data_IF_858450190450
#
_entry.id   IF_858450190450
#
_cell.length_a   1.000
_cell.length_b   1.000
_cell.length_c   1.000
_cell.angle_alpha   90.00
_cell.angle_beta   90.00
_cell.angle_gamma   90.00
#
_symmetry.space_group_name_H-M   'P 1'
#
loop_
_entity.id
_entity.type
_entity.pdbx_description
1 polymer ?
#
# COMPACT_ATOMS: atom_id res chain seq x y z
N UNK A 1 -20.20 -13.90 -23.96
CA UNK A 1 -19.31 -14.15 -22.46
C UNK A 1 -19.66 -13.54 -21.69
N UNK A 2 -20.49 -12.46 -21.80
CA UNK A 2 -21.44 -11.40 -20.33
C UNK A 2 -22.07 -12.57 -20.30
N UNK A 3 -23.50 -12.76 -21.21
CA UNK A 3 -24.47 -13.42 -21.24
C UNK A 3 -24.54 -14.58 -20.48
N UNK A 4 -23.33 -15.51 -20.64
CA UNK A 4 -23.10 -16.80 -19.95
C UNK A 4 -23.27 -16.40 -18.34
N UNK A 5 -22.44 -15.16 -18.11
CA UNK A 5 -22.20 -15.43 -17.07
C UNK A 5 -23.34 -14.68 -16.19
N UNK A 6 -24.28 -13.76 -16.47
CA UNK A 6 -25.73 -13.29 -15.85
C UNK A 6 -26.77 -15.02 -16.20
N UNK A 7 -26.34 -15.53 -17.05
CA UNK A 7 -27.31 -16.96 -17.57
C UNK A 7 -27.01 -18.01 -16.09
N UNK A 8 -25.65 -18.08 -15.90
CA UNK A 8 -24.89 -18.61 -14.72
C UNK A 8 -25.44 -17.94 -13.19
N UNK A 9 -25.82 -16.77 -13.20
CA UNK A 9 -26.11 -15.92 -12.00
C UNK A 9 -27.33 -15.94 -11.67
N UNK A 10 -28.29 -16.19 -12.95
CA UNK A 10 -29.68 -16.58 -12.53
C UNK A 10 -29.46 -17.92 -12.43
N UNK A 11 -29.39 -19.09 -12.74
CA UNK A 11 -29.01 -20.18 -11.93
C UNK A 11 -28.41 -20.23 -10.37
N UNK A 12 -27.64 -19.54 -10.20
CA UNK A 12 -27.24 -19.57 -8.57
C UNK A 12 -28.01 -18.56 -7.89
N UNK A 13 -28.52 -18.04 -8.58
CA UNK A 13 -28.70 -16.87 -7.42
C UNK A 13 -30.01 -16.19 -8.58
N UNK A 14 -31.39 -16.74 -8.56
CA UNK A 14 -32.98 -16.54 -8.91
C UNK A 14 -33.49 -15.11 -9.10
N UNK A 15 -32.81 -14.57 -7.75
CA UNK A 15 -33.22 -13.01 -7.16
C UNK A 15 -32.72 -11.97 -7.44
N UNK A 16 -31.38 -12.50 -8.39
CA UNK A 16 -30.93 -11.14 -9.12
C UNK A 16 -31.35 -10.70 -10.20
N UNK A 17 -32.16 -11.41 -11.02
CA UNK A 17 -32.88 -10.31 -11.61
C UNK A 17 -33.65 -10.22 -11.28
N UNK A 18 -34.82 -10.19 -10.48
CA UNK A 18 -35.84 -8.86 -10.00
C UNK A 18 -34.84 -7.89 -9.60
N UNK A 19 -33.42 -8.09 -8.89
CA UNK A 19 -33.04 -6.52 -8.13
C UNK A 19 -32.09 -5.88 -9.27
N UNK A 20 -31.85 -6.67 -10.28
CA UNK A 20 -31.42 -5.68 -11.64
C UNK A 20 -32.62 -5.25 -12.60
N UNK A 21 -33.89 -5.50 -12.64
CA UNK A 21 -35.03 -5.03 -13.72
C UNK A 21 -35.14 -3.74 -12.73
N UNK A 22 -34.69 -3.68 -11.09
CA UNK A 22 -35.24 -2.62 -10.04
C UNK A 22 -34.52 -1.60 -10.43
N UNK A 23 -33.05 -1.89 -10.74
CA UNK A 23 -32.00 -0.67 -11.12
C UNK A 23 -32.44 0.14 -12.21
N UNK A 24 -32.55 1.75 -11.94
CA UNK A 24 -33.11 2.75 -13.10
C UNK A 24 -31.87 2.71 -13.71
N UNK A 25 -32.70 2.76 -15.55
CA UNK A 25 -31.83 2.60 -16.41
C UNK A 25 -31.25 1.39 -17.01
N UNK A 26 -31.73 0.09 -16.59
CA UNK A 26 -31.28 -0.99 -16.74
C UNK A 26 -31.54 -1.40 -18.87
N UNK A 27 -32.75 -0.54 -19.38
CA UNK A 27 -33.31 -1.11 -20.35
C UNK A 27 -31.75 0.07 -21.74
N UNK A 28 -31.26 0.92 -20.43
CA UNK A 28 -30.04 1.61 -21.92
C UNK A 28 -28.83 1.13 -21.27
N UNK A 29 -28.58 0.04 -20.62
CA UNK A 29 -27.35 -0.58 -20.20
C UNK A 29 -27.33 -2.18 -20.57
N UNK A 30 -28.14 -2.35 -21.24
CA UNK A 30 -28.75 -3.77 -22.10
C UNK A 30 -28.07 -3.25 -23.33
N UNK A 31 -28.27 -2.18 -24.03
CA UNK A 31 -27.26 -2.02 -25.64
C UNK A 31 -25.62 -2.26 -25.00
N UNK A 32 -25.20 -2.13 -24.02
CA UNK A 32 -23.32 -2.11 -24.00
C UNK A 32 -23.22 -2.97 -22.63
N UNK A 33 -23.00 -4.40 -23.21
CA UNK A 33 -23.07 -5.54 -22.06
C UNK A 33 -21.96 -5.58 -21.05
N UNK A 34 -20.98 -4.63 -21.32
CA UNK A 34 -20.08 -4.31 -20.29
C UNK A 34 -19.95 -3.22 -19.38
N UNK A 35 -21.85 -2.76 -19.74
CA UNK A 35 -22.01 -1.71 -18.55
C UNK A 35 -23.16 -2.45 -17.42
N UNK A 36 -23.70 -3.81 -17.73
CA UNK A 36 -24.23 -4.39 -16.94
C UNK A 36 -23.89 -4.70 -15.46
N UNK A 37 -24.14 -4.39 -14.00
CA UNK A 37 -23.93 -4.58 -12.92
C UNK A 37 -23.97 -5.74 -12.77
N UNK A 38 -22.76 -7.02 -12.71
CA UNK A 38 -22.53 -8.08 -11.93
C UNK A 38 -23.31 -8.47 -10.60
N UNK A 39 -24.26 -8.54 -10.05
CA UNK A 39 -24.67 -8.14 -8.52
C UNK A 39 -23.61 -9.85 -7.96
N UNK A 40 -22.49 -9.41 -7.16
CA UNK A 40 -21.67 -10.42 -6.57
C UNK A 40 -22.69 -10.52 -5.19
N UNK A 41 -22.53 -11.97 -4.20
CA UNK A 41 -23.04 -12.22 -2.91
C UNK A 41 -22.52 -10.51 -2.09
N UNK A 42 -21.50 -10.11 -2.46
CA UNK A 42 -20.92 -8.71 -1.62
C UNK A 42 -21.73 -7.61 -1.96
N UNK A 43 -22.07 -7.53 -3.17
CA UNK A 43 -23.05 -6.33 -3.54
C UNK A 43 -24.64 -6.46 -2.90
N UNK A 44 -24.83 -7.39 -2.34
CA UNK A 44 -26.63 -7.71 -1.57
C UNK A 44 -26.43 -7.40 -0.35
N UNK A 45 -27.78 -7.49 -0.24
CA UNK A 45 -28.06 -7.52 1.56
C UNK A 45 -28.36 -8.08 2.24
N UNK A 46 -28.24 -8.15 3.67
CA UNK A 46 -27.79 -9.13 4.18
C UNK A 46 -29.14 -10.68 4.42
N UNK A 47 -30.09 -9.87 4.04
CA UNK A 47 -31.51 -11.15 3.82
C UNK A 47 -31.11 -11.84 2.48
N UNK A 48 -30.65 -11.23 1.55
CA UNK A 48 -30.26 -12.15 0.52
C UNK A 48 -29.28 -13.18 0.62
N UNK A 49 -28.48 -12.67 1.22
CA UNK A 49 -27.03 -13.51 1.40
C UNK A 49 -27.53 -14.74 2.62
N UNK A 50 -28.32 -14.08 2.81
CA UNK A 50 -28.69 -15.71 4.21
C UNK A 50 -29.09 -16.96 3.36
N UNK A 51 -29.88 -16.70 2.31
CA UNK A 51 -30.17 -17.27 0.90
C UNK A 51 -29.04 -18.11 0.22
N UNK A 52 -28.05 -17.35 0.08
CA UNK A 52 -26.96 -18.32 -0.71
C UNK A 52 -25.77 -18.70 0.32
N UNK A 53 -25.67 -19.21 1.36
CA UNK A 53 -24.49 -19.39 2.28
C UNK A 53 -23.41 -19.88 1.79
N UNK A 54 -23.17 -20.87 0.50
CA UNK A 54 -22.35 -21.50 0.18
C UNK A 54 -21.56 -20.45 -0.51
N UNK A 55 -21.96 -19.77 -1.40
CA UNK A 55 -21.46 -18.77 -2.40
C UNK A 55 -20.88 -17.63 -1.67
N UNK A 56 -21.42 -17.42 -0.47
CA UNK A 56 -20.78 -16.01 0.52
C UNK A 56 -19.32 -16.60 0.98
N UNK A 57 -19.23 -18.09 1.28
CA UNK A 57 -18.33 -19.04 1.51
C UNK A 57 -17.11 -18.68 0.54
N UNK A 58 -17.53 -18.93 -0.61
CA UNK A 58 -16.61 -19.07 -1.74
C UNK A 58 -15.77 -17.51 -2.47
N UNK A 59 -16.87 -16.48 -1.88
CA UNK A 59 -16.11 -15.80 -2.77
C UNK A 59 -15.54 -15.26 -1.48
N UNK A 60 -15.73 -15.01 0.00
CA UNK A 60 -14.82 -14.95 0.88
C UNK A 60 -13.68 -15.26 0.29
N UNK A 61 -13.33 -16.61 0.16
CA UNK A 61 -12.19 -17.15 -0.06
C UNK A 61 -11.24 -16.43 -0.77
N UNK A 62 -12.26 -16.47 -2.23
CA UNK A 62 -11.40 -15.69 -3.25
C UNK A 62 -10.96 -14.30 -2.97
N UNK A 63 -12.00 -13.76 -2.09
CA UNK A 63 -11.46 -12.15 -1.61
C UNK A 63 -10.62 -12.00 -0.64
N UNK A 64 -10.06 -13.22 0.29
CA UNK A 64 -9.25 -13.67 0.83
C UNK A 64 -7.63 -13.45 -0.25
N UNK A 65 -8.09 -14.22 -1.01
CA UNK A 65 -6.83 -14.98 -1.87
C UNK A 65 -6.58 -13.50 -2.71
N UNK A 66 -7.54 -13.01 -3.28
CA UNK A 66 -7.54 -11.41 -3.81
C UNK A 66 -6.87 -10.26 -3.28
N UNK A 67 -6.90 -10.29 -1.61
CA UNK A 67 -6.64 -9.31 -0.75
C UNK A 67 -4.67 -9.99 -0.31
N UNK A 68 -4.67 -11.12 -0.48
CA UNK A 68 -3.02 -11.43 -0.20
C UNK A 68 -2.00 -11.46 -2.03
N UNK A 69 -2.65 -11.56 -3.18
CA UNK A 69 -2.54 -11.57 -3.92
C UNK A 69 -2.65 -9.75 -4.76
N UNK A 70 -2.84 -8.77 -4.45
CA UNK A 70 -3.09 -7.46 -4.48
C UNK A 70 -1.88 -7.28 -3.45
N UNK A 71 -1.83 -7.33 -2.12
CA UNK A 71 -0.48 -7.13 -0.91
C UNK A 71 1.09 -7.21 -1.80
N UNK A 72 0.42 -8.41 -2.36
CA UNK A 72 2.07 -9.53 -3.08
C UNK A 72 2.20 -8.50 -4.08
N UNK A 73 1.82 -7.68 -4.93
CA UNK A 73 2.14 -7.54 -6.14
C UNK A 73 2.46 -5.72 -5.66
N UNK A 74 1.44 -5.31 -4.40
CA UNK A 74 1.93 -3.66 -4.43
C UNK A 74 3.30 -3.98 -3.47
N UNK A 75 3.66 -5.06 -2.75
CA UNK A 75 5.15 -4.76 -2.03
C UNK A 75 6.19 -4.61 -3.57
N UNK A 76 5.61 -5.77 -4.58
CA UNK A 76 6.68 -5.38 -5.96
C UNK A 76 6.96 -4.07 -6.65
N UNK A 77 5.70 -3.37 -6.29
CA UNK A 77 5.75 -2.51 -7.10
C UNK A 77 6.46 -1.40 -6.48
N UNK A 78 6.58 -1.20 -4.95
CA UNK A 78 6.84 -0.37 -3.97
C UNK A 78 8.20 -0.45 -3.75
N UNK A 79 8.73 -1.91 -4.08
CA UNK A 79 10.63 -2.49 -4.23
C UNK A 79 10.77 -2.04 -5.91
N UNK A 80 10.38 -2.12 -6.38
CA UNK A 80 10.57 -1.68 -8.13
C UNK A 80 10.70 0.15 -8.01
N UNK A 81 9.70 1.06 -7.26
CA UNK A 81 9.49 2.04 -6.92
C UNK A 81 10.72 2.81 -6.14
N UNK A 82 11.40 1.93 -5.33
CA UNK A 82 12.81 2.13 -4.46
C UNK A 82 13.63 2.11 -5.59
N UNK A 83 13.57 1.22 -6.18
CA UNK A 83 14.86 0.94 -7.20
C UNK A 83 15.06 2.14 -8.38
N UNK A 84 13.89 2.10 -9.06
CA UNK A 84 13.75 3.31 -10.17
C UNK A 84 14.37 4.85 -9.73
N UNK A 85 13.59 5.08 -8.14
CA UNK A 85 14.25 6.59 -7.82
C UNK A 85 15.42 6.73 -7.82
N UNK A 86 16.22 5.46 -6.73
CA UNK A 86 17.61 5.53 -6.76
C UNK A 86 18.34 5.20 -8.31
N UNK A 87 17.90 4.52 -9.00
CA UNK A 87 18.38 4.83 -10.28
C UNK A 87 18.22 5.95 -11.14
N UNK A 88 17.55 7.03 -10.90
CA UNK A 88 16.93 8.00 -11.43
C UNK A 88 18.05 9.18 -10.72
N UNK A 89 17.90 9.03 -9.36
CA UNK A 89 18.73 10.77 -8.84
C UNK A 89 20.36 10.00 -8.93
N UNK A 90 20.91 8.69 -9.26
CA UNK A 90 21.91 8.45 -9.49
C UNK A 90 22.98 8.43 -10.40
N UNK A 91 21.80 7.79 -11.42
CA UNK A 91 22.61 7.44 -12.85
C UNK A 91 22.37 8.13 -13.80
N UNK A 92 21.13 8.53 -13.87
CA UNK A 92 20.18 9.40 -15.26
C UNK A 92 20.49 10.94 -15.46
N UNK A 93 21.50 10.78 -16.86
CA UNK A 93 22.24 12.04 -17.07
C UNK A 93 21.64 12.08 -18.32
N UNK A 94 21.28 12.83 -18.85
CA UNK A 94 20.67 13.39 -20.54
C UNK A 94 18.98 13.33 -20.38
N UNK A 95 18.54 14.18 -21.35
CA UNK A 95 16.98 14.63 -21.31
C UNK A 95 16.56 13.84 -21.63
N UNK A 96 16.84 12.57 -22.68
CA UNK A 96 15.87 11.71 -23.13
C UNK A 96 15.60 10.41 -22.35
N UNK A 97 17.05 10.24 -21.48
CA UNK A 97 17.34 9.41 -20.16
C UNK A 97 16.12 9.72 -19.43
N UNK A 98 16.10 11.22 -18.79
CA UNK A 98 15.27 11.58 -17.93
C UNK A 98 13.84 11.22 -18.34
N UNK A 99 13.35 11.07 -19.25
CA UNK A 99 11.96 11.63 -19.91
C UNK A 99 11.58 9.88 -19.77
N UNK A 100 12.51 9.09 -19.92
CA UNK A 100 12.14 6.96 -20.40
C UNK A 100 11.75 6.65 -19.10
N UNK A 101 12.82 7.42 -17.97
CA UNK A 101 13.18 7.09 -16.36
C UNK A 101 11.64 7.67 -15.87
N UNK A 102 11.24 8.86 -16.19
CA UNK A 102 9.59 9.63 -15.77
C UNK A 102 8.79 8.46 -16.37
N UNK A 103 8.62 8.29 -17.16
CA UNK A 103 7.67 7.50 -17.58
C UNK A 103 7.67 6.17 -17.30
N UNK A 104 8.91 5.80 -16.70
CA UNK A 104 8.78 4.34 -15.79
C UNK A 104 7.96 4.43 -14.49
N UNK A 105 8.55 5.40 -14.22
CA UNK A 105 7.87 6.22 -12.97
C UNK A 105 6.23 6.43 -12.17
N UNK A 106 5.93 7.07 -13.75
CA UNK A 106 4.45 7.26 -13.81
C UNK A 106 3.75 6.04 -14.03
N UNK A 107 4.18 4.70 -14.72
CA UNK A 107 3.79 3.50 -14.97
C UNK A 107 3.68 2.91 -13.42
N UNK A 108 4.85 2.80 -12.69
CA UNK A 108 4.50 2.33 -11.38
C UNK A 108 3.27 2.65 -11.00
N UNK A 109 4.02 4.22 -10.60
CA UNK A 109 2.67 5.01 -9.54
C UNK A 109 1.08 4.75 -10.05
N UNK A 110 1.17 4.22 -11.07
CA UNK A 110 -0.53 4.15 -11.81
C UNK A 110 -0.98 2.44 -11.46
N UNK A 111 0.36 1.70 -11.35
CA UNK A 111 -0.08 0.30 -10.84
C UNK A 111 -0.12 0.29 -9.70
N UNK A 112 0.27 0.92 -8.64
CA UNK A 112 0.36 1.16 -7.17
C UNK A 112 -1.11 1.27 -6.97
N UNK A 113 -1.51 2.83 -7.64
CA UNK A 113 -2.98 3.34 -7.42
C UNK A 113 -3.93 2.22 -7.88
N UNK A 114 -3.71 1.23 -9.14
CA UNK A 114 -4.81 0.34 -9.27
C UNK A 114 -4.74 -0.59 -8.14
N UNK A 115 -3.38 -1.28 -7.86
CA UNK A 115 -3.08 -2.39 -6.62
C UNK A 115 -4.01 -2.12 -5.38
N UNK A 116 -4.08 -0.37 -4.95
CA UNK A 116 -4.61 -0.01 -3.99
C UNK A 116 -6.63 -0.45 -4.02
N UNK A 117 -6.39 0.53 -4.72
CA UNK A 117 -8.30 0.34 -5.64
C UNK A 117 -8.39 -1.23 -5.61
N UNK A 118 -8.36 -1.70 -6.16
CA UNK A 118 -8.25 -3.57 -6.22
C UNK A 118 -8.32 -4.16 -4.40
N UNK A 119 -7.32 -3.42 -3.83
CA UNK A 119 -7.16 -3.89 -2.58
C UNK A 119 -8.48 -3.68 -1.37
N UNK A 120 -8.78 -2.68 -1.35
CA UNK A 120 -9.42 -1.74 -0.64
C UNK A 120 -10.93 -2.40 -1.29
N UNK A 121 -10.83 -2.45 -2.71
CA UNK A 121 -12.16 -3.00 -3.04
C UNK A 121 -12.50 -4.77 -2.71
N UNK A 122 -11.52 -5.60 -2.77
CA UNK A 122 -11.20 -6.86 -2.11
C UNK A 122 -11.91 -6.73 -0.31
N UNK A 123 -11.32 -6.14 0.57
CA UNK A 123 -11.10 -5.43 1.74
C UNK A 123 -12.28 -5.90 2.25
N UNK A 124 -13.06 -4.34 2.08
CA UNK A 124 -14.36 -3.68 1.81
C UNK A 124 -15.41 -5.39 1.34
N UNK A 125 -15.76 -5.79 0.12
CA UNK A 125 -16.00 -7.15 0.14
C UNK A 125 -15.79 -7.99 1.30
N UNK A 126 -14.79 -8.20 1.78
CA UNK A 126 -14.28 -9.18 2.47
C UNK A 126 -15.19 -9.11 4.09
N UNK A 127 -14.69 -7.67 4.63
CA UNK A 127 -15.60 -7.28 5.87
C UNK A 127 -16.87 -7.55 5.72
N UNK A 128 -17.96 -7.30 4.45
CA UNK A 128 -19.30 -7.29 4.37
C UNK A 128 -19.67 -8.85 4.79
N UNK A 129 -18.53 -9.78 3.98
CA UNK A 129 -19.43 -10.86 3.82
C UNK A 129 -18.94 -11.71 4.90
N UNK A 130 -17.70 -12.08 6.00
CA UNK A 130 -17.47 -12.39 7.07
C UNK A 130 -17.12 -11.37 8.15
N UNK A 131 -17.59 -10.33 8.12
CA UNK A 131 -17.76 -9.19 9.74
C UNK A 131 -16.02 -9.46 9.97
N UNK A 132 -16.19 -8.54 11.28
CA UNK A 132 -14.90 -8.58 11.87
C UNK A 132 -14.44 -9.36 12.66
N UNK A 133 -13.04 -9.27 12.62
CA UNK A 133 -12.30 -10.48 13.09
C UNK A 133 -10.91 -10.60 13.00
N UNK A 134 -9.98 -11.73 13.45
CA UNK A 134 -9.03 -11.97 13.76
C UNK A 134 -7.80 -11.89 12.25
N UNK A 135 -8.84 -12.21 11.22
CA UNK A 135 -8.10 -11.33 9.85
C UNK A 135 -8.00 -10.31 9.78
N UNK A 136 -8.37 -9.20 10.53
CA UNK A 136 -8.10 -7.55 10.45
C UNK A 136 -7.05 -7.19 10.83
N UNK A 137 -6.21 -8.77 11.64
CA UNK A 137 -4.61 -7.89 12.03
C UNK A 137 -3.98 -8.37 11.18
N UNK A 138 -3.58 -9.67 10.42
CA UNK A 138 -3.47 -9.92 8.66
C UNK A 138 -3.81 -8.79 7.48
N UNK A 139 -4.86 -8.68 7.52
CA UNK A 139 -5.50 -7.62 6.40
C UNK A 139 -6.18 -5.68 6.97
N UNK A 140 -5.11 -5.38 6.93
CA UNK A 140 -5.63 -4.11 7.60
C UNK A 140 -6.39 -3.08 6.54
N UNK A 141 -6.68 -1.89 7.25
CA UNK A 141 -7.04 -1.23 6.46
C UNK A 141 -5.79 -0.51 5.10
N UNK A 142 -5.80 -0.20 4.60
CA UNK A 142 -4.81 0.24 3.38
C UNK A 142 -4.73 2.17 3.23
N UNK A 143 -4.31 2.58 4.10
CA UNK A 143 -4.40 4.03 4.76
C UNK A 143 -3.25 4.45 3.11
N UNK A 144 -3.05 5.56 2.87
CA UNK A 144 -1.73 6.32 1.87
C UNK A 144 -0.78 6.23 2.55
N UNK A 145 -0.45 6.27 4.22
CA UNK A 145 0.66 6.17 4.94
C UNK A 145 1.33 5.07 4.42
N UNK A 146 0.56 3.77 4.84
CA UNK A 146 0.84 2.74 4.83
C UNK A 146 1.73 2.08 3.43
N UNK A 147 1.55 2.80 1.93
CA UNK A 147 2.05 2.42 0.94
C UNK A 147 3.40 3.26 0.79
N UNK A 148 4.49 2.14 1.36
CA UNK A 148 5.65 3.12 1.38
C UNK A 148 6.74 1.63 1.32
N UNK A 149 7.52 2.02 1.01
CA UNK A 149 9.08 1.06 0.29
C UNK A 149 9.61 0.98 1.90
N UNK A 150 10.26 -0.38 1.53
CA UNK A 150 11.61 -0.35 3.06
C UNK A 150 12.41 0.40 3.66
N UNK A 151 12.41 1.20 2.36
CA UNK A 151 13.82 2.53 2.47
C UNK A 151 13.17 3.65 2.59
N UNK A 152 11.83 3.49 2.12
CA UNK A 152 10.87 5.31 2.80
C UNK A 152 10.36 5.75 4.23
N UNK A 153 10.05 6.95 4.26
CA UNK A 153 9.33 7.08 5.31
C UNK A 153 8.47 8.10 4.86
N UNK A 154 7.03 7.86 5.81
CA UNK A 154 6.05 9.22 5.62
C UNK A 154 6.10 10.39 6.36
N UNK A 155 5.85 11.44 5.43
CA UNK A 155 6.16 13.15 5.53
C UNK A 155 5.51 13.14 6.80
N UNK A 156 6.60 14.12 8.01
CA UNK A 156 6.77 14.79 9.37
C UNK A 156 5.50 15.66 8.92
N UNK A 157 4.62 16.00 10.18
CA UNK A 157 3.52 17.13 9.68
C UNK A 157 4.33 18.15 9.68
N UNK A 158 5.46 18.57 9.92
CA UNK A 158 6.26 19.66 9.17
C UNK A 158 6.29 19.99 7.78
N UNK A 159 6.80 18.57 7.24
CA UNK A 159 7.10 18.32 6.02
C UNK A 159 5.78 18.39 5.08
N UNK A 160 4.47 17.89 5.83
CA UNK A 160 3.29 18.37 4.67
C UNK A 160 3.31 19.46 4.51
N UNK A 161 3.32 20.40 5.68
CA UNK A 161 2.98 21.70 5.80
C UNK A 161 4.14 22.35 4.74
N UNK A 162 5.44 22.16 4.86
CA UNK A 162 6.21 22.95 3.72
C UNK A 162 6.03 22.20 2.53
N UNK A 163 5.37 20.92 1.93
CA UNK A 163 5.24 20.57 1.18
C UNK A 163 3.41 21.34 0.41
N UNK A 164 3.04 21.55 1.07
CA UNK A 164 1.72 22.38 1.33
C UNK A 164 2.03 23.83 0.75
N UNK A 165 2.88 24.58 1.39
CA UNK A 165 3.48 25.83 1.25
C UNK A 165 4.23 25.67 0.06
N UNK A 166 4.82 25.03 -0.63
CA UNK A 166 5.56 24.55 -1.80
C UNK A 166 4.94 24.54 -3.24
N UNK A 167 3.74 23.55 -2.70
CA UNK A 167 2.64 23.47 -4.20
C UNK A 167 1.43 25.12 -4.14
N UNK A 168 1.65 25.29 -2.94
CA UNK A 168 0.70 26.78 -3.57
C UNK A 168 1.66 27.73 -4.08
N UNK A 169 2.98 27.65 -3.81
CA UNK A 169 3.50 28.52 -4.72
C UNK A 169 3.72 27.82 -6.22
N UNK A 170 3.99 27.05 -6.35
CA UNK A 170 3.74 26.17 -7.52
C UNK A 170 2.13 26.64 -8.81
N UNK A 171 1.42 27.01 -7.99
CA UNK A 171 -0.20 27.72 -8.26
C UNK A 171 -0.84 26.46 -8.02
N UNK A 172 -0.56 25.39 -7.33
CA UNK A 172 -1.95 24.25 -7.13
C UNK A 172 -2.72 24.71 -6.16
N UNK A 173 -3.85 24.13 -6.55
CA UNK A 173 -5.18 24.78 -5.55
C UNK A 173 -5.13 24.22 -4.19
N UNK A 174 -5.46 25.28 -3.73
CA UNK A 174 -5.70 24.12 -1.79
C UNK A 174 -6.47 22.86 -1.97
N UNK A 175 -7.43 22.54 -2.54
CA UNK A 175 -8.58 21.48 -2.37
C UNK A 175 -7.45 20.24 -3.50
N UNK A 176 -6.42 20.39 -3.95
CA UNK A 176 -6.08 19.70 -5.07
C UNK A 176 -4.79 19.06 -4.17
N UNK A 177 -4.22 20.13 -3.25
CA UNK A 177 -3.34 19.47 -2.41
C UNK A 177 -3.90 18.83 -0.66
N UNK A 178 -5.17 19.15 -0.62
CA UNK A 178 -5.89 18.47 0.35
C UNK A 178 -6.02 16.91 0.24
N UNK A 179 -6.62 16.90 -1.51
CA UNK A 179 -6.42 15.53 -1.70
C UNK A 179 -5.20 14.77 -1.86
N UNK A 180 -4.07 15.52 -2.10
CA UNK A 180 -2.91 14.68 -2.28
C UNK A 180 -2.35 14.47 -0.83
N UNK A 181 -2.58 15.04 0.09
CA UNK A 181 -2.49 14.61 1.46
C UNK A 181 -3.36 14.02 2.59
N UNK A 182 -4.65 13.68 1.62
CA UNK A 182 -5.08 13.09 2.61
C UNK A 182 -4.93 11.72 2.16
N UNK A 183 -4.65 10.94 3.47
CA UNK A 183 -4.28 9.31 3.57
C UNK A 183 -5.38 8.53 3.24
N UNK A 184 -6.69 8.95 2.89
CA UNK A 184 -7.77 8.02 2.98
C UNK A 184 -7.61 7.84 1.13
N UNK A 185 -7.54 8.99 0.50
CA UNK A 185 -8.07 9.25 -0.63
C UNK A 185 -6.67 8.80 -1.75
N UNK A 186 -5.19 9.32 -1.51
CA UNK A 186 -4.17 9.41 -2.20
C UNK A 186 -3.48 8.78 -1.72
N UNK A 187 -2.05 7.86 -2.69
CA UNK A 187 -0.78 7.14 -2.18
C UNK A 187 -0.14 8.83 -1.77
N UNK A 188 0.01 9.12 -0.29
CA UNK A 188 1.44 9.81 0.40
C UNK A 188 2.09 10.30 -0.27
N UNK A 189 2.67 11.47 -1.05
CA UNK A 189 4.34 11.28 -0.87
C UNK A 189 5.04 10.84 -0.05
N UNK A 190 6.34 10.11 -0.17
CA UNK A 190 7.42 9.51 1.00
C UNK A 190 8.59 10.20 0.38
N UNK A 191 9.43 10.10 1.58
CA UNK A 191 10.85 10.80 1.36
C UNK A 191 12.12 9.07 1.49
N UNK A 192 13.14 9.61 0.97
CA UNK A 192 13.91 8.53 0.89
C UNK A 192 14.38 8.56 2.13
N UNK A 193 14.88 7.35 2.54
CA UNK A 193 15.50 7.47 3.64
C UNK A 193 16.98 8.14 3.71
N UNK A 194 17.40 9.15 4.21
CA UNK A 194 18.57 9.52 3.90
C UNK A 194 19.31 9.40 5.62
N UNK A 195 20.38 8.07 5.86
CA UNK A 195 21.36 8.00 7.03
C UNK A 195 22.16 8.85 7.48
N UNK A 196 22.27 10.14 6.65
CA UNK A 196 23.52 10.74 6.83
C UNK A 196 22.39 11.79 7.95
N UNK A 197 21.34 12.02 7.89
CA UNK A 197 20.42 12.91 8.53
C UNK A 197 19.61 12.35 9.35
N UNK A 198 20.12 11.14 9.93
CA UNK A 198 19.33 10.34 10.65
C UNK A 198 19.18 10.62 12.06
N UNK A 199 19.44 11.68 12.56
CA UNK A 199 19.46 12.04 13.75
C UNK A 199 17.76 12.67 14.11
N UNK A 200 17.43 11.19 15.28
CA UNK A 200 15.64 11.35 15.70
C UNK A 200 15.08 10.22 15.19
N UNK A 201 15.82 9.27 14.24
CA UNK A 201 15.10 8.22 13.50
C UNK A 201 15.31 6.96 14.20
N UNK A 202 15.46 6.45 15.13
CA UNK A 202 15.40 5.76 15.93
C UNK A 202 14.17 4.92 16.55
N UNK A 203 12.68 5.59 16.21
CA UNK A 203 11.78 5.41 16.44
C UNK A 203 10.85 4.90 15.36
N UNK A 204 11.55 4.60 14.28
CA UNK A 204 10.99 3.91 12.96
C UNK A 204 10.53 2.94 13.34
N UNK A 205 9.09 2.96 12.43
CA UNK A 205 8.51 1.62 12.19
C UNK A 205 8.07 1.28 10.88
N UNK A 206 8.40 0.66 10.28
CA UNK A 206 7.86 -0.21 8.88
C UNK A 206 6.54 -0.18 8.76
N UNK A 207 5.88 0.11 7.56
CA UNK A 207 4.15 0.22 7.35
C UNK A 207 3.94 -1.27 7.42
N UNK A 208 3.17 -1.82 7.95
CA UNK A 208 2.24 -2.80 8.56
C UNK A 208 2.30 -4.08 7.35
N UNK A 209 1.64 -3.35 5.66
CA UNK A 209 2.25 -4.07 4.79
C UNK A 209 3.51 -5.05 4.74
N UNK A 210 4.63 -4.83 5.10
CA UNK A 210 5.77 -5.64 5.36
C UNK A 210 5.57 -6.67 6.30
N UNK A 211 5.17 -6.30 7.43
CA UNK A 211 5.25 -7.41 8.28
C UNK A 211 4.06 -9.35 8.22
N UNK A 212 3.88 -8.97 7.54
CA UNK A 212 2.46 -10.06 6.82
C UNK A 212 2.92 -10.52 5.13
N UNK A 213 4.30 -10.40 5.23
CA UNK A 213 5.05 -11.09 4.45
C UNK A 213 4.98 -12.65 4.33
N UNK A 214 4.77 -13.29 3.19
CA UNK A 214 4.44 -14.42 2.83
C UNK A 214 6.06 -15.31 2.87
N UNK A 215 6.01 -16.76 3.44
CA UNK A 215 7.16 -17.42 3.09
C UNK A 215 7.77 -17.44 1.43
N UNK A 216 6.79 -17.68 0.78
CA UNK A 216 6.70 -17.68 -0.77
C UNK A 216 7.55 -16.22 -1.30
N UNK A 217 6.99 -15.10 -0.87
CA UNK A 217 7.60 -13.86 -1.17
C UNK A 217 9.18 -13.75 -0.49
N UNK A 218 9.80 -14.28 -0.01
CA UNK A 218 10.63 -14.17 1.19
C UNK A 218 11.46 -14.69 0.03
N UNK A 219 11.50 -16.14 -0.44
CA UNK A 219 11.67 -16.76 -1.47
C UNK A 219 12.58 -16.37 -2.58
N UNK A 220 12.08 -15.33 -3.09
CA UNK A 220 12.00 -14.31 -3.89
C UNK A 220 13.72 -14.08 -3.91
N UNK A 221 14.71 -13.65 -4.42
CA UNK A 221 16.00 -13.22 -4.71
C UNK A 221 15.94 -11.68 -4.60
N UNK A 222 15.23 -10.59 -5.31
CA UNK A 222 14.82 -9.69 -5.27
C UNK A 222 14.47 -9.15 -3.81
N UNK A 223 13.89 -9.85 -2.88
CA UNK A 223 12.80 -9.31 -1.90
C UNK A 223 13.88 -9.53 -0.53
N UNK A 224 14.92 -11.03 -0.71
CA UNK A 224 15.66 -11.33 0.44
C UNK A 224 16.57 -10.42 0.02
N UNK A 225 17.41 -9.73 -0.81
CA UNK A 225 18.88 -9.08 -0.85
C UNK A 225 18.20 -7.69 -0.64
N UNK A 226 16.70 -7.26 -0.54
CA UNK A 226 16.36 -5.78 -0.32
C UNK A 226 16.03 -5.79 1.15
N UNK A 227 15.98 -6.47 2.03
CA UNK A 227 15.57 -7.30 3.44
C UNK A 227 17.04 -7.38 3.93
N UNK A 228 18.08 -7.91 3.21
CA UNK A 228 19.04 -8.01 3.90
C UNK A 228 19.89 -6.62 4.15
N UNK A 229 19.63 -5.95 2.71
CA UNK A 229 20.63 -4.68 2.76
C UNK A 229 20.41 -3.93 4.08
N UNK A 230 18.96 -3.92 4.17
CA UNK A 230 17.93 -3.00 5.61
C UNK A 230 18.44 -3.31 6.63
N UNK A 231 18.11 -5.12 6.31
CA UNK A 231 19.13 -5.98 8.13
C UNK A 231 20.53 -5.56 8.18
N UNK A 232 21.04 -5.27 7.44
CA UNK A 232 22.82 -4.88 7.53
C UNK A 232 23.10 -3.95 7.92
N UNK A 233 22.40 -2.67 7.15
CA UNK A 233 22.08 -1.72 7.95
C UNK A 233 21.77 -0.87 8.84
N UNK A 234 20.36 -1.98 9.46
CA UNK A 234 20.00 -1.90 10.96
C UNK A 234 21.51 -2.74 11.49
N UNK A 235 21.83 -3.66 11.62
CA UNK A 235 22.78 -4.75 12.18
C UNK A 235 24.36 -3.33 12.15
N UNK A 236 24.64 -2.61 11.17
CA UNK A 236 25.72 -1.96 11.40
C UNK A 236 25.35 -0.63 12.61
N UNK A 237 23.98 -0.10 12.29
CA UNK A 237 23.54 0.88 13.18
C UNK A 237 23.85 0.53 14.81
N UNK A 238 23.01 -0.58 15.18
CA UNK A 238 23.02 -1.58 16.55
C UNK A 238 24.69 -1.75 16.78
N UNK A 239 25.85 -1.83 16.09
CA UNK A 239 26.76 -2.34 16.49
C UNK A 239 27.62 -0.91 16.59
N UNK A 240 27.21 0.05 15.95
CA UNK A 240 28.08 1.30 16.23
C UNK A 240 27.02 2.23 17.55
N UNK A 241 26.06 2.11 17.85
CA UNK A 241 25.43 2.54 19.01
C UNK A 241 25.78 1.99 20.47
N UNK A 242 26.29 0.57 19.94
CA UNK A 242 27.30 -0.10 21.49
C UNK A 242 28.38 0.45 21.62
N UNK A 243 29.33 0.30 20.60
CA UNK A 243 30.33 1.42 20.07
C UNK A 243 30.35 3.25 20.99
N UNK A 244 29.57 3.47 21.15
CA UNK A 244 29.20 5.02 21.48
C UNK A 244 28.63 4.50 22.78
N UNK A 245 27.64 3.73 23.00
CA UNK A 245 28.02 3.97 24.85
C UNK A 245 29.32 2.74 25.44
N UNK A 246 29.57 2.53 24.85
CA UNK A 246 31.38 2.16 25.58
C UNK A 246 31.88 3.42 25.72
N UNK A 247 32.24 4.22 23.98
CA UNK A 247 32.74 5.85 24.42
C UNK A 247 32.16 6.70 25.48
N UNK A 248 31.28 6.51 25.85
CA UNK A 248 30.56 7.21 26.74
C UNK A 248 30.79 7.03 27.99
N UNK A 249 30.56 5.52 28.18
CA UNK A 249 31.19 5.55 29.70
C UNK A 249 32.97 5.74 30.02
N UNK A 250 33.73 5.40 28.95
CA UNK A 250 34.94 6.04 28.93
C UNK A 250 35.05 7.37 29.50
N UNK A 251 34.26 7.64 28.68
CA UNK A 251 34.13 9.45 28.69
C UNK A 251 33.69 9.73 30.14
N UNK A 252 32.71 8.79 30.75
CA UNK A 252 32.35 9.50 31.94
C UNK A 252 33.52 9.57 33.27
N UNK A 253 33.93 7.66 33.02
CA UNK A 253 35.29 7.42 33.93
C UNK A 253 36.63 8.64 33.80
N UNK A 254 36.78 9.05 32.93
CA UNK A 254 37.73 10.21 32.28
C UNK A 254 37.52 11.75 33.20
N UNK A 255 36.23 11.96 33.02
CA UNK A 255 35.63 12.81 33.22
C UNK A 255 36.40 12.93 35.39
N UNK A 256 35.31 12.29 35.66
CA UNK A 256 35.35 11.69 37.00
C UNK A 256 36.92 11.52 37.93
N UNK A 257 37.68 10.90 37.41
CA UNK A 257 39.03 10.83 37.36
C UNK A 257 39.75 12.66 37.13
N UNK A 258 39.23 13.13 35.77
CA UNK A 258 39.82 14.98 36.08
C UNK A 258 39.34 15.45 36.67
N UNK A 259 38.17 15.52 37.66
CA UNK A 259 37.29 16.09 38.45
C UNK A 259 37.75 15.86 39.86
N UNK A 260 38.78 14.63 39.95
CA UNK A 260 39.09 14.71 41.01
C UNK A 260 40.60 14.98 41.30
N UNK A 261 41.00 15.30 40.82
CA UNK A 261 42.24 15.87 40.52
C UNK A 261 42.36 17.68 40.73
#
# INVERSE_FOLDING_TARGET
>A
RIGHVCDSQKLHMPFASSLLTDVPDFESLKVNPHKIPLLLPSSLDNIFRAQIPHLCKIEAEIREAQCSESLSKLRGQLRARQVAYVHTSQIATGQKYITSCRELQQTIELRIKLLRTQYKNAHKCFLILRGPGVWQETFQELKGTNIRSVGERALSAEEKEMLRMAQLQAGVTQEEIDIMLNDDISNMPTVPLNPVLALGESKRTLSWIWYTVSGSEINNKSVNASLRVEWCKARARAQRSREELQLVEEEMRRVLEFTSH
#
